data_IF_645700386986
#
_entry.id   IF_645700386986
#
_cell.length_a   1.000
_cell.length_b   1.000
_cell.length_c   1.000
_cell.angle_alpha   90.00
_cell.angle_beta   90.00
_cell.angle_gamma   90.00
#
_symmetry.space_group_name_H-M   'P 1'
#
loop_
_entity.id
_entity.type
_entity.pdbx_description
1 polymer ?
#
# COMPACT_ATOMS: atom_id res chain seq x y z
N UNK A 1 31.45 30.33 -22.89
CA UNK A 1 30.16 30.43 -21.92
C UNK A 1 29.65 29.35 -20.84
N UNK A 2 29.41 29.56 -19.76
CA UNK A 2 28.76 28.01 -18.98
C UNK A 2 27.48 27.45 -19.32
N UNK A 3 27.87 26.05 -19.83
CA UNK A 3 27.27 25.08 -20.18
C UNK A 3 26.81 24.16 -18.68
N UNK A 4 25.53 24.29 -18.40
CA UNK A 4 25.24 22.80 -17.36
C UNK A 4 24.95 21.33 -18.04
N UNK A 5 25.38 20.04 -17.22
CA UNK A 5 24.84 19.09 -17.40
C UNK A 5 24.66 17.94 -17.07
N UNK A 6 23.99 17.23 -16.88
CA UNK A 6 23.72 15.98 -15.69
C UNK A 6 24.44 14.86 -15.28
N UNK A 7 25.47 15.04 -14.48
CA UNK A 7 26.05 13.97 -14.08
C UNK A 7 25.22 12.50 -13.72
N UNK A 8 25.04 11.77 -13.89
CA UNK A 8 24.24 10.48 -13.59
C UNK A 8 24.42 9.79 -12.59
N UNK A 9 26.57 9.64 -12.20
CA UNK A 9 26.82 8.88 -11.38
C UNK A 9 26.80 9.35 -10.01
N UNK A 10 26.74 11.05 -9.85
CA UNK A 10 26.05 11.42 -9.01
C UNK A 10 25.13 11.96 -8.09
N UNK A 11 25.10 10.73 -7.30
CA UNK A 11 24.07 9.68 -6.35
C UNK A 11 23.22 10.69 -5.19
N UNK A 12 24.36 11.59 -4.80
CA UNK A 12 23.94 12.18 -3.44
C UNK A 12 24.44 13.60 -3.81
N UNK A 13 23.29 14.55 -3.19
CA UNK A 13 23.88 16.01 -3.31
C UNK A 13 23.20 16.49 -4.38
N UNK A 14 24.13 17.65 -5.35
CA UNK A 14 23.90 18.40 -6.47
C UNK A 14 23.61 17.48 -8.03
N UNK A 15 22.93 16.76 -9.00
CA UNK A 15 23.45 15.59 -9.54
C UNK A 15 23.73 17.38 -11.02
N UNK A 16 23.41 18.24 -10.62
CA UNK A 16 24.00 19.65 -12.10
C UNK A 16 25.53 19.94 -12.18
N UNK A 17 26.27 19.42 -13.07
CA UNK A 17 27.61 20.09 -13.24
C UNK A 17 27.52 21.24 -14.15
N UNK A 18 28.47 21.77 -13.48
CA UNK A 18 28.63 23.66 -14.80
C UNK A 18 30.08 23.10 -15.07
N UNK A 19 30.23 23.06 -16.87
CA UNK A 19 31.36 23.14 -17.17
C UNK A 19 31.55 24.58 -18.56
N UNK A 20 32.98 24.94 -18.48
CA UNK A 20 33.45 25.83 -19.31
C UNK A 20 33.21 25.39 -20.90
N UNK A 21 31.95 26.11 -21.55
CA UNK A 21 32.00 25.67 -22.89
C UNK A 21 32.62 26.80 -24.22
N UNK A 22 33.58 26.07 -24.63
CA UNK A 22 34.46 27.15 -25.81
C UNK A 22 33.82 27.05 -26.69
N UNK A 23 34.01 28.19 -27.49
CA UNK A 23 33.45 28.58 -28.80
C UNK A 23 34.63 28.75 -29.57
N UNK A 24 35.21 28.29 -30.64
CA UNK A 24 36.12 28.72 -31.39
C UNK A 24 35.61 29.45 -33.01
N UNK A 25 36.32 30.71 -33.09
CA UNK A 25 35.80 31.79 -34.03
C UNK A 25 37.51 31.48 -34.76
N UNK A 26 37.07 30.96 -35.91
CA UNK A 26 38.37 31.59 -37.29
C UNK A 26 38.64 32.82 -37.97
N UNK A 27 39.38 33.45 -37.26
CA UNK A 27 39.72 34.92 -37.91
C UNK A 27 40.05 34.85 -39.34
N UNK A 28 39.51 35.46 -40.51
CA UNK A 28 40.38 35.54 -41.57
C UNK A 28 40.08 37.23 -42.13
N UNK A 29 40.43 37.70 -42.91
CA UNK A 29 40.34 38.88 -43.43
C UNK A 29 38.89 39.03 -44.14
N UNK A 30 38.82 37.95 -44.86
CA UNK A 30 38.20 38.21 -46.23
C UNK A 30 36.78 37.13 -46.08
N UNK A 31 36.47 36.73 -44.45
CA UNK A 31 35.39 36.00 -43.85
C UNK A 31 34.76 36.69 -42.81
N UNK A 32 33.22 37.04 -43.17
CA UNK A 32 32.68 37.10 -42.21
C UNK A 32 31.87 36.00 -41.65
N UNK A 33 31.86 36.24 -40.07
CA UNK A 33 31.53 34.54 -39.32
C UNK A 33 30.10 35.18 -38.48
N UNK A 34 29.22 33.96 -38.81
CA UNK A 34 28.04 34.30 -37.81
C UNK A 34 27.75 33.23 -36.76
N UNK A 35 27.56 33.45 -35.47
CA UNK A 35 27.01 32.55 -34.40
C UNK A 35 25.70 33.10 -34.19
N UNK A 36 24.98 31.56 -34.22
CA UNK A 36 23.43 31.41 -33.61
C UNK A 36 23.88 30.25 -32.14
N UNK A 37 23.65 31.10 -31.52
CA UNK A 37 24.03 30.29 -29.81
C UNK A 37 22.37 30.23 -29.63
N UNK A 38 21.95 28.99 -28.71
CA UNK A 38 20.58 29.32 -28.14
C UNK A 38 20.66 28.58 -26.83
N UNK A 39 19.85 29.39 -25.59
CA UNK A 39 19.95 29.11 -24.48
C UNK A 39 18.26 28.60 -24.36
N UNK A 40 18.88 27.20 -23.25
CA UNK A 40 17.55 26.59 -23.04
C UNK A 40 17.59 26.25 -21.67
N UNK A 41 16.52 26.50 -21.23
CA UNK A 41 16.01 25.85 -19.67
C UNK A 41 15.40 24.72 -19.51
N UNK A 42 15.98 23.90 -19.28
CA UNK A 42 15.63 21.94 -19.03
C UNK A 42 15.50 21.90 -17.30
N UNK A 43 14.89 21.23 -17.02
CA UNK A 43 14.62 20.14 -15.88
C UNK A 43 14.69 18.91 -15.68
N UNK A 44 15.52 18.65 -14.56
CA UNK A 44 15.59 17.22 -13.78
C UNK A 44 14.74 17.10 -12.66
N UNK A 45 13.96 15.92 -12.80
CA UNK A 45 13.28 15.35 -11.46
C UNK A 45 14.25 14.37 -11.10
N UNK A 46 14.44 14.55 -9.70
CA UNK A 46 15.14 13.71 -9.00
C UNK A 46 14.75 12.84 -7.61
N UNK A 47 14.60 11.76 -7.76
CA UNK A 47 14.15 10.85 -6.55
C UNK A 47 15.63 10.37 -5.72
N UNK A 48 15.10 11.35 -4.34
CA UNK A 48 16.07 10.65 -3.46
C UNK A 48 16.47 9.79 -2.44
N UNK A 49 15.06 8.89 -2.35
CA UNK A 49 14.78 8.38 -1.07
C UNK A 49 15.15 6.95 -1.28
N UNK A 50 15.80 6.41 -0.65
CA UNK A 50 16.50 4.86 -0.67
C UNK A 50 15.01 3.81 -0.76
N UNK A 51 14.24 4.16 0.17
CA UNK A 51 13.15 3.15 0.32
C UNK A 51 11.90 3.20 -1.10
N UNK A 52 11.67 4.28 -1.86
CA UNK A 52 10.76 4.68 -2.45
C UNK A 52 10.80 5.53 -3.85
N UNK A 53 11.27 5.22 -5.16
CA UNK A 53 11.20 6.46 -5.98
C UNK A 53 10.09 8.02 -5.98
N UNK A 54 8.87 7.10 -4.94
CA UNK A 54 7.68 8.05 -5.13
C UNK A 54 7.43 9.49 -3.90
N UNK A 55 8.12 9.05 -2.80
CA UNK A 55 8.84 9.69 -1.57
C UNK A 55 9.73 10.85 -1.94
N UNK A 56 9.80 11.57 -1.68
CA UNK A 56 11.11 12.74 -2.06
C UNK A 56 11.37 13.20 -2.61
N UNK A 57 10.47 13.30 -4.22
CA UNK A 57 10.85 13.63 -5.26
C UNK A 57 11.58 14.95 -5.17
N UNK A 58 12.18 15.64 -6.24
CA UNK A 58 13.27 16.98 -6.13
C UNK A 58 13.19 17.44 -7.76
N UNK A 59 12.72 18.99 -7.58
CA UNK A 59 12.48 19.25 -8.86
C UNK A 59 13.88 20.44 -9.20
N UNK A 60 14.82 20.00 -9.61
CA UNK A 60 15.83 20.93 -10.46
C UNK A 60 15.95 21.28 -12.01
N UNK A 61 16.09 22.54 -11.94
CA UNK A 61 16.27 23.41 -13.39
C UNK A 61 17.63 23.84 -13.85
N UNK A 62 18.23 23.65 -15.26
CA UNK A 62 19.37 23.61 -15.09
C UNK A 62 19.55 24.10 -16.71
N UNK A 63 20.16 25.12 -16.98
CA UNK A 63 20.42 25.78 -18.39
C UNK A 63 21.60 25.39 -19.31
N UNK A 64 21.00 25.36 -20.34
CA UNK A 64 22.42 24.79 -21.45
C UNK A 64 22.24 25.44 -22.60
N UNK A 65 23.34 26.17 -23.27
CA UNK A 65 23.99 26.15 -24.13
C UNK A 65 24.19 26.15 -25.32
N UNK A 66 24.11 26.05 -26.67
CA UNK A 66 23.69 25.08 -27.34
C UNK A 66 24.50 26.39 -28.98
N UNK A 67 25.10 25.38 -29.60
CA UNK A 67 25.33 26.02 -31.06
C UNK A 67 24.70 25.85 -32.15
N UNK A 68 23.70 26.75 -32.44
CA UNK A 68 23.04 25.87 -33.28
C UNK A 68 23.51 25.95 -34.82
N UNK A 69 23.96 27.21 -34.93
CA UNK A 69 24.72 27.39 -36.24
C UNK A 69 25.86 28.39 -36.55
N UNK A 70 27.03 28.03 -36.83
CA UNK A 70 27.99 28.50 -37.46
C UNK A 70 28.35 28.94 -38.61
N UNK A 71 27.66 30.25 -39.28
CA UNK A 71 27.95 30.08 -40.74
C UNK A 71 29.39 31.02 -41.13
N UNK A 72 29.79 30.66 -42.19
CA UNK A 72 30.80 31.63 -42.69
C UNK A 72 30.85 31.86 -44.27
N UNK A 73 30.69 33.29 -44.13
CA UNK A 73 30.00 34.19 -45.92
C UNK A 73 31.40 35.17 -45.97
N UNK A 74 31.45 35.14 -47.45
CA UNK A 74 32.83 36.32 -47.74
C UNK A 74 32.51 37.80 -47.02
N UNK A 75 33.40 38.61 -46.95
CA UNK A 75 33.01 39.87 -46.38
C UNK A 75 32.80 41.32 -47.53
N UNK A 76 31.89 41.36 -47.83
CA UNK A 76 32.04 42.96 -48.45
C UNK A 76 32.17 44.08 -47.74
N UNK A 77 32.40 45.06 -48.34
CA UNK A 77 32.99 46.54 -48.12
C UNK A 77 32.08 47.03 -46.54
N UNK A 78 31.25 46.07 -46.43
CA UNK A 78 30.12 46.79 -45.32
C UNK A 78 30.20 46.00 -44.26
N UNK A 79 30.27 44.69 -44.81
CA UNK A 79 29.95 43.55 -43.79
C UNK A 79 30.31 43.41 -42.20
N UNK A 80 29.70 43.13 -41.06
CA UNK A 80 30.29 42.45 -40.05
C UNK A 80 30.77 41.47 -40.14
N UNK A 81 32.43 41.99 -39.35
CA UNK A 81 33.47 40.58 -38.94
C UNK A 81 32.84 39.26 -38.59
N UNK A 82 32.40 39.79 -37.19
CA UNK A 82 31.46 38.86 -36.22
C UNK A 82 30.00 38.68 -36.32
N UNK A 83 29.24 38.43 -36.26
CA UNK A 83 27.96 38.82 -35.78
C UNK A 83 27.72 37.37 -34.84
N UNK A 84 26.92 37.82 -33.58
CA UNK A 84 26.41 36.79 -32.85
C UNK A 84 25.00 37.05 -32.47
N UNK A 85 24.22 36.04 -32.77
CA UNK A 85 22.87 36.11 -32.65
C UNK A 85 22.63 34.72 -30.92
N UNK A 86 21.71 35.63 -30.08
CA UNK A 86 21.60 34.82 -28.79
C UNK A 86 19.94 34.53 -28.71
N UNK A 87 19.62 33.50 -28.70
CA UNK A 87 17.77 33.34 -28.65
C UNK A 87 18.02 32.20 -27.49
N UNK A 88 16.43 32.10 -27.24
CA UNK A 88 15.51 31.27 -26.50
C UNK A 88 15.29 29.91 -27.16
N UNK A 89 15.93 29.00 -26.79
CA UNK A 89 15.84 27.27 -27.20
C UNK A 89 14.29 27.47 -26.70
N UNK A 90 13.12 27.26 -27.57
CA UNK A 90 11.69 26.15 -27.56
C UNK A 90 11.72 25.33 -27.00
N UNK A 91 12.97 23.78 -27.11
CA UNK A 91 12.71 22.77 -27.12
C UNK A 91 13.67 22.47 -25.17
N UNK A 92 12.24 22.31 -24.55
CA UNK A 92 12.83 21.83 -23.15
C UNK A 92 12.51 20.37 -22.73
N UNK A 93 13.57 20.04 -22.59
CA UNK A 93 14.09 18.82 -22.12
C UNK A 93 14.19 18.14 -20.35
N UNK A 94 13.43 17.29 -20.43
CA UNK A 94 12.69 16.68 -18.62
C UNK A 94 13.47 15.47 -19.15
N UNK A 95 14.79 15.71 -17.97
CA UNK A 95 15.37 14.27 -17.54
C UNK A 95 14.61 13.79 -16.19
N UNK A 96 14.18 12.80 -16.13
CA UNK A 96 13.99 11.49 -14.86
C UNK A 96 15.12 10.62 -14.24
N UNK A 97 15.76 11.11 -13.15
CA UNK A 97 16.67 10.22 -12.37
C UNK A 97 16.24 9.49 -11.58
N UNK A 98 16.42 8.37 -11.76
CA UNK A 98 15.44 7.13 -11.10
C UNK A 98 16.80 6.72 -10.35
N UNK A 99 16.61 6.45 -8.61
CA UNK A 99 17.85 5.83 -7.96
C UNK A 99 16.44 4.16 -8.13
N UNK A 100 17.68 3.19 -8.27
CA UNK A 100 17.15 2.08 -7.75
C UNK A 100 16.97 1.87 -6.40
N UNK A 101 15.88 1.61 -6.00
CA UNK A 101 15.02 1.45 -4.57
C UNK A 101 15.30 0.15 -3.80
N UNK A 102 14.90 0.29 -2.58
CA UNK A 102 14.97 -1.36 -1.66
C UNK A 102 12.96 -1.36 -2.06
N UNK A 103 12.44 -0.81 -2.31
CA UNK A 103 11.12 -1.11 -2.62
C UNK A 103 11.02 -1.73 -3.79
N UNK A 104 11.94 -1.16 -4.68
CA UNK A 104 11.68 -1.67 -6.54
C UNK A 104 12.81 -3.08 -6.05
N UNK A 105 13.74 -3.32 -5.58
CA UNK A 105 14.34 -4.23 -4.74
C UNK A 105 13.57 -5.44 -5.13
N UNK A 106 12.74 -5.20 -3.68
CA UNK A 106 12.15 -6.15 -2.79
C UNK A 106 10.70 -6.65 -4.03
N UNK A 107 10.26 -5.83 -5.14
CA UNK A 107 8.89 -5.73 -5.99
C UNK A 107 9.35 -6.66 -6.86
N UNK A 108 10.62 -6.54 -7.67
CA UNK A 108 11.54 -7.17 -8.28
C UNK A 108 11.49 -8.35 -8.01
N UNK A 109 12.06 -8.72 -6.74
CA UNK A 109 12.44 -10.28 -6.34
C UNK A 109 10.89 -10.79 -5.61
N UNK A 110 9.87 -10.24 -5.61
CA UNK A 110 9.00 -10.84 -4.67
C UNK A 110 9.11 -10.71 -3.35
N UNK A 111 9.68 -10.17 -3.25
CA UNK A 111 9.90 -10.15 -1.33
C UNK A 111 9.29 -9.68 -0.25
N UNK A 112 8.77 -8.44 -1.01
CA UNK A 112 7.64 -7.85 -0.64
C UNK A 112 6.29 -8.81 -0.54
N UNK A 113 5.70 -9.59 -1.17
CA UNK A 113 4.68 -10.69 -0.85
C UNK A 113 5.13 -11.05 0.48
N UNK A 114 6.64 -11.72 0.67
CA UNK A 114 7.00 -12.93 1.67
C UNK A 114 6.75 -11.40 3.20
N UNK A 115 7.31 -10.51 3.20
CA UNK A 115 7.16 -9.58 4.73
C UNK A 115 5.78 -9.34 4.63
N UNK A 116 4.78 -9.18 4.06
CA UNK A 116 3.22 -8.96 3.57
C UNK A 116 3.11 -9.89 4.42
N UNK A 117 3.05 -11.36 3.76
CA UNK A 117 2.39 -12.64 4.57
C UNK A 117 2.59 -12.91 5.75
N UNK A 118 3.85 -12.56 6.77
CA UNK A 118 4.11 -11.99 8.04
C UNK A 118 3.08 -11.64 8.55
N UNK A 119 3.44 -10.11 8.40
CA UNK A 119 2.36 -8.87 8.81
C UNK A 119 1.03 -9.74 9.00
N UNK A 120 0.37 -10.37 7.42
CA UNK A 120 -0.94 -10.17 7.62
C UNK A 120 -1.53 -11.80 8.78
N UNK A 121 -0.04 -12.76 8.95
CA UNK A 121 -0.01 -13.62 9.43
C UNK A 121 -0.29 -13.81 10.82
N UNK A 122 0.59 -12.97 11.69
CA UNK A 122 0.57 -12.20 12.88
C UNK A 122 -0.69 -11.29 13.05
N UNK A 123 -1.25 -10.75 12.22
CA UNK A 123 -2.78 -9.93 12.44
C UNK A 123 -3.68 -10.69 12.83
N UNK A 124 -3.61 -11.79 11.47
CA UNK A 124 -5.16 -13.02 11.93
C UNK A 124 -5.03 -14.02 12.36
N UNK A 125 -3.88 -14.18 13.37
CA UNK A 125 -3.42 -15.09 14.21
C UNK A 125 -4.49 -14.47 15.67
N UNK A 126 -4.40 -13.64 15.95
CA UNK A 126 -5.60 -13.14 16.66
C UNK A 126 -7.01 -13.49 16.54
N UNK A 127 -7.25 -12.89 15.60
CA UNK A 127 -8.76 -13.30 14.72
C UNK A 127 -8.76 -14.76 14.79
N UNK A 128 -8.19 -15.30 14.55
CA UNK A 128 -8.63 -16.97 14.22
C UNK A 128 -8.39 -17.47 15.86
N UNK A 129 -7.94 -17.04 16.66
CA UNK A 129 -8.04 -17.55 17.74
C UNK A 129 -9.19 -17.37 18.50
N UNK A 130 -9.70 -16.01 18.60
CA UNK A 130 -11.06 -15.74 18.84
C UNK A 130 -12.15 -16.81 18.09
N UNK A 131 -12.03 -16.77 16.76
CA UNK A 131 -13.07 -17.21 16.05
C UNK A 131 -12.62 -18.77 16.34
N UNK A 132 -11.55 -19.81 16.63
CA UNK A 132 -11.54 -20.85 17.11
C UNK A 132 -12.33 -21.00 18.06
N UNK A 133 -11.89 -20.40 19.66
CA UNK A 133 -12.67 -20.47 20.68
C UNK A 133 -14.44 -20.50 20.42
N UNK A 134 -14.80 -19.20 19.67
CA UNK A 134 -16.01 -19.25 19.06
C UNK A 134 -16.96 -20.23 18.44
N UNK A 135 -16.15 -21.09 17.53
CA UNK A 135 -16.50 -22.44 16.89
C UNK A 135 -16.65 -23.81 18.11
N UNK A 136 -15.58 -23.69 18.62
CA UNK A 136 -15.47 -24.50 19.64
C UNK A 136 -16.77 -24.68 21.22
N UNK A 137 -17.21 -23.27 21.21
CA UNK A 137 -18.28 -23.35 22.11
C UNK A 137 -19.49 -23.73 21.39
N UNK A 138 -19.62 -23.19 20.03
CA UNK A 138 -20.57 -23.71 19.48
C UNK A 138 -21.13 -25.24 19.02
N UNK A 139 -19.59 -25.72 18.96
CA UNK A 139 -19.94 -27.24 18.79
C UNK A 139 -20.22 -27.92 20.36
N UNK A 140 -20.02 -27.21 20.73
CA UNK A 140 -20.05 -28.24 22.35
C UNK A 140 -21.74 -28.08 23.11
N UNK A 141 -22.09 -26.68 22.61
CA UNK A 141 -23.59 -26.28 22.94
C UNK A 141 -24.21 -27.16 22.35
N UNK A 142 -23.90 -27.15 20.83
CA UNK A 142 -24.84 -27.86 19.93
C UNK A 142 -25.24 -29.66 19.99
N UNK A 143 -23.70 -29.71 20.41
CA UNK A 143 -24.15 -31.73 20.84
C UNK A 143 -25.14 -31.41 21.80
N UNK A 144 -24.95 -31.29 23.19
CA UNK A 144 -25.67 -30.87 24.34
C UNK A 144 -27.06 -31.32 24.09
N UNK A 145 -27.34 -29.47 23.16
CA UNK A 145 -28.65 -29.68 22.62
C UNK A 145 -29.14 -30.98 21.80
N UNK A 146 -28.28 -31.72 21.10
CA UNK A 146 -29.05 -32.72 20.00
C UNK A 146 -29.30 -34.04 20.85
N UNK A 147 -28.05 -33.96 22.35
CA UNK A 147 -28.39 -34.96 23.04
C UNK A 147 -29.40 -34.77 24.10
N UNK A 148 -29.83 -33.65 24.45
CA UNK A 148 -31.40 -33.57 25.18
C UNK A 148 -32.58 -34.00 24.20
N UNK A 149 -32.59 -33.41 22.79
CA UNK A 149 -33.89 -33.75 21.99
C UNK A 149 -33.88 -34.95 22.10
N UNK A 150 -32.83 -35.64 21.43
CA UNK A 150 -32.94 -37.34 21.38
C UNK A 150 -33.33 -37.88 22.57
N UNK A 151 -33.02 -37.47 24.29
CA UNK A 151 -33.21 -37.88 24.90
C UNK A 151 -34.81 -38.15 25.29
N UNK A 152 -35.60 -36.56 25.06
CA UNK A 152 -36.96 -36.40 25.20
C UNK A 152 -37.67 -36.90 23.98
N UNK A 153 -37.22 -37.07 22.79
CA UNK A 153 -38.01 -38.54 21.80
C UNK A 153 -38.20 -39.69 22.63
N UNK A 154 -37.11 -40.31 22.97
CA UNK A 154 -37.63 -41.81 23.52
C UNK A 154 -38.18 -41.89 24.13
N UNK A 155 -38.84 -40.79 25.23
CA UNK A 155 -39.97 -40.97 26.88
C UNK A 155 -40.66 -41.04 25.95
N UNK A 156 -41.20 -40.30 24.71
CA UNK A 156 -42.58 -40.28 24.27
C UNK A 156 -43.12 -41.69 23.61
N UNK A 157 -41.89 -42.36 23.55
CA UNK A 157 -42.46 -44.24 22.75
C UNK A 157 -42.78 -44.80 23.86
N UNK A 158 -41.96 -44.14 24.98
CA UNK A 158 -42.27 -45.70 26.31
C UNK A 158 -43.81 -45.47 26.92
N UNK A 159 -44.42 -44.32 26.72
CA UNK A 159 -45.57 -43.99 27.15
C UNK A 159 -46.80 -44.60 26.46
N UNK A 160 -46.85 -44.81 25.68
CA UNK A 160 -48.23 -45.31 24.38
C UNK A 160 -48.11 -46.50 24.48
N UNK A 161 -47.64 -47.73 25.21
CA UNK A 161 -48.04 -49.10 25.37
C UNK A 161 -47.85 -49.40 26.89
N UNK A 162 -48.50 -48.39 28.05
CA UNK A 162 -48.67 -48.50 29.32
C UNK A 162 -50.22 -48.02 29.85
N UNK A 163 -51.28 -48.18 28.76
CA UNK A 163 -52.49 -47.73 28.88
C UNK A 163 -53.39 -48.66 28.20
N UNK A 164 -53.40 -49.95 28.55
CA UNK A 164 -54.13 -51.04 28.17
C UNK A 164 -54.01 -52.26 28.88
N UNK A 165 -54.11 -51.65 30.46
CA UNK A 165 -54.48 -52.84 31.25
C UNK A 165 -55.15 -51.82 32.42
N UNK A 166 -56.06 -52.58 32.81
CA UNK A 166 -57.24 -52.39 33.54
C UNK A 166 -56.88 -52.14 35.32
N UNK A 167 -56.89 -51.96 36.00
CA UNK A 167 -56.97 -51.73 37.45
C UNK A 167 -56.74 -52.62 38.47
N UNK A 168 -56.36 -52.78 39.86
CA UNK A 168 -56.91 -52.35 40.80
C UNK A 168 -56.58 -50.96 41.68
N UNK A 169 -57.32 -50.25 42.08
CA UNK A 169 -57.25 -48.68 43.45
C UNK A 169 -57.03 -50.03 44.29
N UNK A 170 -56.11 -49.03 45.30
CA UNK A 170 -55.77 -48.89 46.95
C UNK A 170 -54.94 -48.00 47.61
N UNK A 171 -54.15 -47.37 46.68
CA UNK A 171 -52.99 -46.51 47.44
C UNK A 171 -53.04 -44.97 47.38
N UNK A 172 -54.11 -44.29 47.19
CA UNK A 172 -54.33 -43.05 46.81
C UNK A 172 -54.80 -42.26 48.17
N UNK A 173 -55.87 -43.01 48.98
CA UNK A 173 -56.19 -42.21 50.20
C UNK A 173 -55.01 -41.86 51.10
N UNK A 174 -53.91 -42.56 51.56
CA UNK A 174 -53.08 -42.05 52.53
C UNK A 174 -52.15 -41.22 52.76
N UNK A 175 -51.63 -40.31 50.98
CA UNK A 175 -51.26 -39.28 50.78
C UNK A 175 -52.14 -38.28 50.96
N UNK A 176 -53.21 -37.90 50.84
CA UNK A 176 -54.26 -36.52 50.97
C UNK A 176 -54.76 -36.38 52.57
N UNK A 177 -54.21 -37.63 53.53
CA UNK A 177 -54.99 -37.36 54.52
C UNK A 177 -53.50 -36.63 55.37
N UNK A 178 -52.78 -36.71 55.17
CA UNK A 178 -51.30 -36.85 55.70
C UNK A 178 -50.99 -35.17 55.76
N UNK A 179 -51.13 -34.79 54.56
CA UNK A 179 -51.22 -33.54 53.90
C UNK A 179 -52.07 -32.31 54.90
N UNK A 180 -53.46 -32.68 55.17
CA UNK A 180 -54.45 -32.29 56.05
C UNK A 180 -54.44 -32.10 57.42
N UNK A 181 -53.78 -33.47 58.03
CA UNK A 181 -53.21 -33.27 59.67
C UNK A 181 -52.20 -31.68 59.59
N UNK A 182 -51.32 -31.72 58.53
CA UNK A 182 -49.90 -30.56 58.75
C UNK A 182 -50.46 -29.45 58.59
N UNK A 183 -51.13 -29.43 57.72
CA UNK A 183 -52.28 -27.87 57.96
C UNK A 183 -53.04 -27.29 59.42
N UNK A 184 -53.22 -28.30 60.12
CA UNK A 184 -54.50 -28.65 60.93
C UNK A 184 -53.61 -27.56 62.36
N UNK A 185 -52.28 -28.54 62.19
CA UNK A 185 -51.76 -28.06 63.43
C UNK A 185 -50.55 -27.03 63.27
N UNK A 186 -50.55 -26.51 62.28
CA UNK A 186 -49.75 -25.12 62.08
C UNK A 186 -50.51 -23.81 62.72
N UNK A 187 -52.52 -24.15 62.40
CA UNK A 187 -53.38 -23.30 62.93
C UNK A 187 -53.65 -23.13 64.42
N UNK A 188 -52.96 -23.84 65.41
CA UNK A 188 -53.42 -24.05 67.03
C UNK A 188 -52.58 -23.96 67.35
N UNK A 189 -51.08 -23.07 66.75
CA UNK A 189 -49.85 -22.45 67.58
C UNK A 189 -49.74 -20.76 67.57
N UNK A 190 -50.49 -20.51 66.86
CA UNK A 190 -51.00 -18.64 67.21
C UNK A 190 -51.90 -18.34 67.88
#
# INVERSE_FOLDING_TARGET
>A
MTNQYIDVNEKYGNPIKTILKNFYATAKSDLSLYYQLMIGQNYLTQSTNSLSNLIGQQNLTYYTIREDSMQIGDISTSDVLISCQILLDDVITSTNLELFTLSDALSNTGGIIGIITIVVQVLISNLQEYLYYQSMIKQQFQVTSDQLVKQHKNIKIGKTNLDNQELPTEKIQNLQQATKLGSLINDLKN
#
